data_IF_562541001719
#
_entry.id   IF_562541001719
#
_cell.length_a   1.000
_cell.length_b   1.000
_cell.length_c   1.000
_cell.angle_alpha   90.00
_cell.angle_beta   90.00
_cell.angle_gamma   90.00
#
_symmetry.space_group_name_H-M   'P 1'
#
loop_
_entity.id
_entity.type
_entity.pdbx_description
1 polymer ?
#
# COMPACT_ATOMS: atom_id res chain seq x y z
N UNK A 1 77.30 8.39 28.65
CA UNK A 1 76.96 9.29 27.79
C UNK A 1 76.15 9.01 27.44
N UNK A 2 74.60 9.70 27.56
CA UNK A 2 73.89 9.67 26.67
C UNK A 2 72.69 8.99 25.88
N UNK A 3 71.90 8.24 26.68
CA UNK A 3 70.00 9.00 26.05
C UNK A 3 69.97 8.33 25.06
N UNK A 4 68.97 7.23 24.64
CA UNK A 4 67.46 7.45 24.91
C UNK A 4 66.51 7.57 23.80
N UNK A 5 65.95 6.55 23.03
CA UNK A 5 64.91 6.91 22.05
C UNK A 5 63.88 5.77 22.34
N UNK A 6 63.31 5.09 23.02
CA UNK A 6 62.58 3.58 23.31
C UNK A 6 61.30 4.87 22.88
N UNK A 7 60.60 4.55 21.58
CA UNK A 7 59.59 5.23 21.31
C UNK A 7 59.06 4.61 20.12
N UNK A 8 58.74 3.70 19.68
CA UNK A 8 58.38 2.83 17.87
C UNK A 8 57.83 1.54 18.62
N UNK A 9 57.03 1.86 19.98
CA UNK A 9 55.47 0.85 20.02
C UNK A 9 54.64 1.99 20.77
N UNK A 10 54.28 2.48 19.67
CA UNK A 10 52.71 3.76 20.21
C UNK A 10 51.78 4.23 19.04
N UNK A 11 51.78 3.20 17.77
CA UNK A 11 50.93 3.85 16.84
C UNK A 11 50.50 2.58 15.31
N UNK A 12 50.51 0.96 16.68
CA UNK A 12 49.37 0.01 15.48
C UNK A 12 48.28 1.29 16.72
N UNK A 13 47.86 1.67 16.07
CA UNK A 13 46.37 2.36 16.36
C UNK A 13 45.50 0.94 15.71
N UNK A 14 44.55 0.30 16.88
CA UNK A 14 43.60 -0.43 16.70
C UNK A 14 42.44 0.20 15.94
N UNK A 15 42.64 0.55 15.01
CA UNK A 15 41.43 0.02 13.27
C UNK A 15 40.99 -0.46 13.71
N UNK A 16 39.96 -0.91 14.87
CA UNK A 16 38.75 -1.92 14.59
C UNK A 16 38.13 -0.55 13.87
N UNK A 17 37.61 -0.92 12.07
CA UNK A 17 36.82 -0.82 11.58
C UNK A 17 35.83 -1.40 12.61
N UNK A 18 34.98 -1.17 13.25
CA UNK A 18 33.77 -1.02 13.41
C UNK A 18 33.09 -0.60 11.84
N UNK A 19 33.25 -1.79 11.21
CA UNK A 19 31.87 -2.10 10.00
C UNK A 19 30.59 -1.88 10.91
N UNK A 20 29.61 -0.84 11.18
CA UNK A 20 28.97 -0.44 11.83
C UNK A 20 27.99 -0.82 10.42
N UNK A 21 27.58 -2.76 10.38
CA UNK A 21 26.52 -2.93 9.23
C UNK A 21 25.63 -2.05 9.95
N UNK A 22 24.79 -1.19 8.53
CA UNK A 22 23.89 -0.02 9.23
C UNK A 22 22.87 -1.12 9.23
N UNK A 23 22.30 -1.27 10.08
CA UNK A 23 20.96 -2.28 9.98
C UNK A 23 19.96 -2.03 8.71
N UNK A 24 19.65 -3.10 7.92
CA UNK A 24 19.17 -3.02 6.95
C UNK A 24 17.71 -2.35 6.99
N UNK A 25 17.76 -0.93 6.84
CA UNK A 25 16.34 -0.62 6.85
C UNK A 25 15.03 -0.67 6.31
N UNK A 26 13.62 -1.26 6.88
CA UNK A 26 12.75 -1.07 5.37
C UNK A 26 12.17 -0.20 5.42
N UNK A 27 12.37 0.14 4.14
CA UNK A 27 11.92 1.17 2.96
C UNK A 27 10.93 0.83 2.05
N UNK A 28 9.94 1.25 1.24
CA UNK A 28 9.60 0.89 0.12
C UNK A 28 10.62 1.06 -1.07
N UNK A 29 11.30 -0.13 -2.01
CA UNK A 29 12.52 -0.01 -2.60
C UNK A 29 12.08 0.50 -4.34
N UNK A 30 13.08 1.08 -5.03
CA UNK A 30 12.50 1.46 -6.69
C UNK A 30 12.72 0.26 -7.73
N UNK A 31 12.25 0.55 -8.78
CA UNK A 31 12.17 -0.42 -9.89
C UNK A 31 13.50 -0.04 -10.49
N UNK A 32 14.01 -1.11 -10.45
CA UNK A 32 15.85 -1.55 -11.08
C UNK A 32 16.73 -0.98 -10.50
N UNK A 33 17.00 -0.19 -9.04
CA UNK A 33 17.56 0.18 -8.42
C UNK A 33 17.26 -0.39 -6.74
N UNK A 34 18.17 -0.80 -6.01
CA UNK A 34 18.33 -1.24 -4.64
C UNK A 34 18.06 0.43 -3.95
N UNK A 35 17.78 1.51 -4.63
CA UNK A 35 17.46 2.77 -3.86
C UNK A 35 16.18 2.83 -3.03
N UNK A 36 16.08 3.32 -1.74
CA UNK A 36 14.97 3.55 -1.34
C UNK A 36 14.04 4.84 -2.07
N UNK A 37 12.63 4.39 -2.18
CA UNK A 37 11.90 5.55 -2.19
C UNK A 37 10.56 5.59 -1.12
N UNK A 38 10.09 7.11 -0.89
CA UNK A 38 9.09 6.82 -0.32
C UNK A 38 7.64 6.73 -0.34
N UNK A 39 7.86 6.35 -1.71
CA UNK A 39 5.91 5.27 -1.85
C UNK A 39 6.29 4.85 -3.14
N UNK A 40 5.50 3.74 -3.45
CA UNK A 40 5.27 3.38 -4.93
C UNK A 40 3.56 2.85 -4.76
N UNK A 41 3.15 3.09 -6.33
CA UNK A 41 1.69 2.58 -6.24
C UNK A 41 1.98 1.49 -7.48
N UNK A 42 1.46 -0.22 -7.13
CA UNK A 42 1.99 -1.07 -8.55
C UNK A 42 0.63 -1.32 -8.59
N UNK A 43 -0.03 -0.93 -10.52
CA UNK A 43 -1.75 -1.35 -10.91
C UNK A 43 -0.66 -2.76 -11.77
N UNK A 44 -1.07 -3.88 -10.86
CA UNK A 44 -0.86 -5.09 -11.84
C UNK A 44 -1.99 -5.96 -12.85
N UNK A 45 -1.61 -5.81 -13.53
CA UNK A 45 -2.45 -6.18 -14.52
C UNK A 45 -3.42 -7.63 -14.82
N UNK A 46 -4.47 -7.88 -14.85
CA UNK A 46 -5.13 -9.17 -15.70
C UNK A 46 -4.21 -9.73 -17.23
N UNK A 47 -4.40 -11.08 -17.00
CA UNK A 47 -3.73 -11.94 -18.35
C UNK A 47 -4.58 -10.58 -19.60
N UNK A 48 -3.25 -10.04 -20.56
CA UNK A 48 -3.49 -8.86 -21.25
C UNK A 48 -2.95 -9.23 -22.62
N UNK A 49 -3.45 -9.51 -23.59
CA UNK A 49 -2.61 -9.55 -24.74
C UNK A 49 -1.85 -8.42 -25.41
N UNK A 50 -0.71 -8.49 -26.65
CA UNK A 50 -0.47 -6.90 -26.98
C UNK A 50 0.16 -5.65 -26.39
N UNK A 51 0.33 -6.16 -24.94
CA UNK A 51 0.95 -5.28 -24.54
C UNK A 51 2.32 -4.77 -24.47
N UNK A 52 2.64 -6.47 -24.75
CA UNK A 52 4.79 -6.74 -24.90
C UNK A 52 4.63 -6.96 -25.91
N UNK A 53 5.92 -5.86 -26.79
CA UNK A 53 6.57 -5.99 -28.32
C UNK A 53 6.65 -7.10 -29.05
N UNK A 54 7.53 -8.10 -28.28
CA UNK A 54 7.96 -9.11 -28.89
C UNK A 54 8.08 -10.66 -27.73
N UNK A 55 7.11 -11.75 -27.93
CA UNK A 55 7.30 -13.02 -27.05
C UNK A 55 7.72 -12.91 -25.69
N UNK A 56 6.89 -11.68 -25.33
CA UNK A 56 7.16 -11.55 -23.54
C UNK A 56 6.11 -11.78 -23.27
N UNK A 57 5.51 -12.67 -22.62
CA UNK A 57 4.36 -13.45 -22.21
C UNK A 57 3.75 -13.06 -20.54
N UNK A 58 4.49 -11.72 -20.51
CA UNK A 58 4.40 -11.24 -18.41
C UNK A 58 3.19 -10.78 -18.56
N UNK A 59 2.57 -10.28 -19.53
CA UNK A 59 1.05 -9.20 -19.47
C UNK A 59 0.36 -10.42 -19.80
N UNK A 60 0.67 -10.94 -20.80
CA UNK A 60 -0.33 -12.26 -21.47
C UNK A 60 -0.70 -13.35 -20.41
N UNK A 61 0.48 -13.28 -19.42
CA UNK A 61 0.39 -14.44 -18.51
C UNK A 61 -0.02 -13.78 -16.82
N UNK A 62 -0.91 -12.72 -17.09
CA UNK A 62 -1.44 -11.46 -16.08
C UNK A 62 -0.49 -11.20 -14.84
N UNK A 63 1.10 -11.17 -15.40
CA UNK A 63 2.03 -11.49 -14.37
C UNK A 63 2.44 -9.73 -14.51
N UNK A 64 2.31 -9.20 -15.79
CA UNK A 64 2.28 -7.71 -16.08
C UNK A 64 1.78 -6.57 -15.20
N UNK A 65 2.57 -5.76 -14.91
CA UNK A 65 2.67 -4.66 -14.14
C UNK A 65 2.64 -3.09 -14.69
N UNK A 66 2.18 -1.86 -14.30
CA UNK A 66 2.71 -0.50 -14.05
C UNK A 66 2.62 -0.35 -12.83
N UNK A 67 4.05 0.60 -12.71
CA UNK A 67 3.88 1.62 -11.71
C UNK A 67 4.38 3.02 -11.49
N UNK A 68 4.22 3.68 -9.98
CA UNK A 68 4.40 5.32 -10.00
C UNK A 68 5.10 5.23 -8.97
N UNK A 69 6.06 5.37 -8.82
CA UNK A 69 6.70 6.45 -7.75
C UNK A 69 6.93 7.71 -7.97
N UNK A 70 7.89 8.33 -6.44
CA UNK A 70 8.36 10.33 -6.72
C UNK A 70 9.58 10.23 -8.35
N UNK A 71 10.27 9.14 -8.54
CA UNK A 71 11.12 9.29 -9.62
C UNK A 71 10.31 9.26 -10.74
N UNK A 72 9.00 8.85 -11.27
CA UNK A 72 8.15 8.13 -12.27
C UNK A 72 6.81 9.17 -12.07
N UNK A 73 6.49 9.89 -11.98
CA UNK A 73 5.77 10.50 -10.66
C UNK A 73 4.60 11.59 -12.19
N UNK A 74 5.31 11.56 -13.46
CA UNK A 74 4.61 11.94 -14.47
C UNK A 74 3.49 11.13 -15.26
N UNK A 75 3.38 9.63 -14.94
CA UNK A 75 2.52 8.70 -15.75
C UNK A 75 3.20 7.57 -15.30
N UNK A 76 2.05 6.48 -15.00
CA UNK A 76 2.47 5.23 -15.46
C UNK A 76 3.51 4.59 -16.39
N UNK A 77 3.90 4.03 -15.72
CA UNK A 77 5.59 3.29 -15.96
C UNK A 77 5.52 1.57 -16.40
N UNK A 78 5.17 1.30 -17.13
CA UNK A 78 5.46 -0.17 -17.78
C UNK A 78 6.67 -1.06 -16.97
N UNK A 79 6.31 -2.01 -16.31
CA UNK A 79 7.68 -2.69 -15.86
C UNK A 79 7.74 -3.81 -17.01
N UNK A 80 9.02 -4.06 -17.72
CA UNK A 80 9.57 -5.10 -18.54
C UNK A 80 10.24 -6.42 -17.52
N UNK A 81 9.51 -6.36 -15.95
CA UNK A 81 9.89 -7.42 -15.32
C UNK A 81 8.39 -7.65 -14.62
N UNK A 82 8.61 -9.21 -14.27
CA UNK A 82 6.98 -9.67 -14.00
C UNK A 82 7.37 -9.67 -12.54
N UNK A 83 5.78 -9.38 -12.11
CA UNK A 83 5.76 -8.80 -10.43
C UNK A 83 5.83 -9.99 -9.73
N UNK A 84 6.49 -11.35 -10.50
CA UNK A 84 6.29 -12.45 -9.92
C UNK A 84 7.46 -12.67 -9.44
N UNK A 85 8.73 -11.88 -10.29
CA UNK A 85 10.01 -12.32 -10.18
C UNK A 85 10.97 -11.64 -9.63
N UNK A 86 12.26 -12.08 -9.33
CA UNK A 86 12.83 -10.87 -8.45
C UNK A 86 13.57 -9.65 -9.63
N UNK A 87 14.50 -8.67 -8.76
CA UNK A 87 14.61 -7.73 -8.89
C UNK A 87 13.84 -6.31 -9.85
N UNK A 88 12.57 -6.62 -9.41
CA UNK A 88 11.84 -5.29 -9.25
C UNK A 88 11.19 -5.24 -7.67
N UNK A 89 10.56 -3.92 -8.22
CA UNK A 89 10.19 -2.97 -6.92
C UNK A 89 9.32 -3.99 -5.42
N UNK A 90 8.26 -4.75 -5.91
CA UNK A 90 7.78 -5.24 -4.76
C UNK A 90 8.73 -6.58 -4.39
N UNK A 91 9.58 -7.16 -4.94
CA UNK A 91 10.28 -8.34 -4.53
C UNK A 91 10.96 -7.50 -3.58
N UNK A 92 12.21 -6.60 -4.30
CA UNK A 92 13.19 -5.65 -3.57
C UNK A 92 12.41 -5.02 -2.47
N UNK A 93 11.29 -4.51 -2.15
CA UNK A 93 10.66 -4.11 -1.04
C UNK A 93 10.82 -5.22 0.49
N UNK A 94 10.48 -6.38 -0.40
CA UNK A 94 9.86 -7.53 0.67
C UNK A 94 11.02 -8.58 0.89
N UNK A 95 12.05 -8.40 -0.10
CA UNK A 95 13.52 -8.88 0.15
C UNK A 95 14.44 -9.33 1.27
N UNK A 96 14.37 -8.02 2.21
CA UNK A 96 15.19 -7.96 3.36
C UNK A 96 14.68 -9.38 4.47
N UNK A 97 13.17 -9.29 3.97
CA UNK A 97 12.63 -10.38 5.01
C UNK A 97 13.11 -11.47 4.66
N UNK A 98 12.83 -11.76 3.37
CA UNK A 98 13.43 -13.49 2.76
C UNK A 98 14.87 -14.03 3.39
N UNK A 99 15.69 -12.74 2.80
CA UNK A 99 17.12 -13.08 3.19
C UNK A 99 17.60 -12.98 4.88
N UNK A 100 16.63 -12.71 5.58
CA UNK A 100 17.06 -12.84 6.94
C UNK A 100 15.80 -13.30 7.95
N UNK A 101 14.84 -14.35 7.57
CA UNK A 101 13.81 -14.78 8.26
C UNK A 101 14.02 -14.84 9.84
N UNK A 102 14.90 -15.67 10.08
CA UNK A 102 15.36 -15.71 11.56
C UNK A 102 15.81 -14.23 12.00
N UNK A 103 16.14 -13.38 11.73
CA UNK A 103 16.41 -11.75 12.09
C UNK A 103 15.12 -11.72 13.04
N UNK A 104 15.28 -11.38 14.74
CA UNK A 104 14.75 -11.33 16.18
C UNK A 104 14.42 -9.35 16.17
N UNK A 105 15.15 -8.71 15.51
CA UNK A 105 14.91 -7.68 16.03
C UNK A 105 13.99 -6.43 14.90
N UNK A 106 12.99 -7.74 13.82
CA UNK A 106 12.64 -7.01 12.97
C UNK A 106 11.29 -7.01 13.16
N UNK A 107 10.23 -5.69 13.61
CA UNK A 107 8.82 -6.08 13.96
C UNK A 107 8.13 -6.67 12.39
N UNK A 108 7.25 -7.20 12.54
CA UNK A 108 6.60 -8.17 11.55
C UNK A 108 5.02 -8.34 11.57
N UNK A 109 4.56 -7.82 10.68
CA UNK A 109 2.60 -8.01 10.50
C UNK A 109 2.48 -8.20 9.82
N UNK A 110 1.42 -9.51 9.16
CA UNK A 110 0.89 -9.50 7.90
C UNK A 110 -0.48 -9.64 8.27
N UNK A 111 -1.61 -9.11 7.81
CA UNK A 111 -2.94 -9.39 7.50
C UNK A 111 -3.78 -9.60 6.63
N UNK A 112 -4.66 -10.25 6.75
CA UNK A 112 -5.76 -10.52 5.27
C UNK A 112 -6.88 -11.25 6.01
N UNK A 113 -8.33 -10.97 5.12
CA UNK A 113 -9.06 -11.69 5.39
C UNK A 113 -9.19 -12.70 5.20
N UNK A 114 -8.70 -13.17 4.23
CA UNK A 114 -8.90 -14.64 3.56
C UNK A 114 -7.98 -15.58 3.92
N UNK A 115 -7.18 -15.00 4.95
CA UNK A 115 -6.42 -16.32 5.41
C UNK A 115 -6.55 -17.08 6.38
N UNK A 116 -8.06 -16.89 7.35
CA UNK A 116 -8.80 -17.83 8.13
C UNK A 116 -10.16 -17.54 7.54
N UNK A 117 -10.63 -18.45 7.58
CA UNK A 117 -12.68 -18.63 7.60
C UNK A 117 -13.28 -18.63 8.93
N UNK A 118 -14.21 -17.40 9.56
CA UNK A 118 -14.45 -17.08 10.69
C UNK A 118 -15.68 -17.26 10.32
N UNK A 119 -16.85 -17.84 10.32
CA UNK A 119 -18.40 -17.62 9.96
C UNK A 119 -18.92 -16.31 11.27
N UNK A 120 -19.32 -15.91 10.82
CA UNK A 120 -20.46 -15.02 11.29
C UNK A 120 -19.62 -13.51 11.83
N UNK A 121 -18.21 -13.25 11.54
CA UNK A 121 -17.54 -12.18 11.35
C UNK A 121 -17.49 -11.54 10.21
N UNK A 122 -18.33 -9.79 10.30
CA UNK A 122 -17.81 -9.34 9.48
C UNK A 122 -16.61 -8.45 9.50
N UNK A 123 -15.57 -9.11 8.18
CA UNK A 123 -14.18 -8.88 7.96
C UNK A 123 -13.64 -7.44 7.39
N UNK A 124 -12.76 -6.80 7.82
CA UNK A 124 -12.25 -6.05 6.33
C UNK A 124 -12.00 -6.44 5.45
N UNK A 125 -11.90 -6.18 4.20
CA UNK A 125 -11.45 -6.66 3.22
C UNK A 125 -10.06 -6.21 3.50
N UNK A 126 -9.30 -5.33 3.88
CA UNK A 126 -7.88 -5.05 4.22
C UNK A 126 -6.64 -5.76 3.98
N UNK A 127 -6.05 -6.19 3.36
CA UNK A 127 -4.70 -7.00 3.39
C UNK A 127 -3.43 -6.06 3.23
N UNK A 128 -2.51 -6.67 3.77
CA UNK A 128 -0.59 -5.75 4.01
C UNK A 128 0.00 -6.84 4.89
N UNK A 129 1.40 -5.72 4.71
CA UNK A 129 2.59 -5.92 5.02
C UNK A 129 3.15 -4.91 6.21
N UNK A 130 3.70 -5.26 6.87
CA UNK A 130 3.87 -4.17 7.77
C UNK A 130 5.28 -4.90 8.31
N UNK A 131 6.43 -4.20 8.06
CA UNK A 131 7.95 -4.30 8.72
C UNK A 131 8.48 -2.98 8.85
N UNK A 132 9.70 -3.35 10.17
CA UNK A 132 10.35 -2.31 10.70
C UNK A 132 11.25 -2.75 11.51
N UNK A 133 12.74 -2.00 11.15
CA UNK A 133 13.70 -1.99 11.55
C UNK A 133 14.72 -0.70 12.07
N UNK A 134 15.44 -0.68 13.25
CA UNK A 134 15.60 0.32 13.50
C UNK A 134 14.91 1.47 13.62
N UNK A 135 14.91 2.37 12.93
CA UNK A 135 14.07 4.02 12.66
C UNK A 135 13.08 4.09 11.85
N UNK A 136 12.81 3.33 11.21
CA UNK A 136 12.74 2.70 9.39
C UNK A 136 11.14 2.06 9.54
N UNK A 137 10.40 2.07 9.19
CA UNK A 137 9.31 1.03 9.08
C UNK A 137 8.72 1.09 7.19
N UNK A 138 8.01 -0.20 6.46
CA UNK A 138 7.38 0.07 5.49
C UNK A 138 6.26 -0.38 5.65
N UNK A 139 4.99 0.30 5.06
CA UNK A 139 3.27 -0.50 4.93
C UNK A 139 3.55 -0.45 3.77
N UNK A 140 2.85 -1.84 3.24
CA UNK A 140 2.14 -1.92 1.97
C UNK A 140 0.82 -2.95 2.35
N UNK A 141 -0.18 -1.93 1.86
CA UNK A 141 -1.57 -1.90 1.56
C UNK A 141 -2.02 -2.58 0.27
N UNK A 142 -2.46 -3.84 0.11
CA UNK A 142 -3.08 -4.23 -1.22
C UNK A 142 -4.38 -4.81 -1.36
N UNK A 143 -4.47 -5.03 -2.55
CA UNK A 143 -5.73 -6.23 -3.26
C UNK A 143 -5.58 -7.51 -3.57
N UNK A 144 -4.34 -8.12 -3.01
CA UNK A 144 -3.73 -9.19 -3.60
C UNK A 144 -4.09 -10.35 -2.32
N UNK A 145 -4.76 -11.69 -2.85
CA UNK A 145 -5.24 -12.59 -1.91
C UNK A 145 -4.14 -12.71 -1.30
N UNK A 146 -4.13 -13.42 0.12
CA UNK A 146 -3.46 -14.29 0.75
C UNK A 146 -1.99 -13.92 0.46
N UNK A 147 -1.30 -12.85 0.28
CA UNK A 147 -0.13 -12.42 0.31
C UNK A 147 0.80 -11.13 0.96
N UNK A 148 1.80 -11.73 1.49
CA UNK A 148 2.83 -12.57 0.94
C UNK A 148 3.08 -14.18 2.00
N UNK A 149 3.61 -15.24 1.11
CA UNK A 149 3.77 -15.79 1.67
C UNK A 149 4.97 -15.60 2.84
N UNK A 150 5.10 -16.89 3.88
CA UNK A 150 6.07 -16.13 5.05
C UNK A 150 7.40 -16.72 4.80
N UNK A 151 7.20 -18.23 3.63
CA UNK A 151 8.51 -18.90 3.64
C UNK A 151 9.39 -18.05 2.27
N UNK A 152 8.82 -17.89 1.11
CA UNK A 152 9.77 -17.05 0.33
C UNK A 152 8.55 -16.23 -0.30
N UNK A 153 9.20 -15.23 -1.07
CA UNK A 153 8.95 -14.74 -2.14
C UNK A 153 8.25 -15.23 -3.45
N UNK A 154 7.23 -15.30 -3.47
CA UNK A 154 6.21 -15.82 -4.86
C UNK A 154 4.79 -15.42 -4.64
N UNK A 155 4.52 -14.63 -6.34
CA UNK A 155 3.50 -14.29 -6.84
C UNK A 155 2.10 -15.27 -6.64
N UNK A 156 1.31 -15.01 -6.03
CA UNK A 156 0.10 -15.98 -5.92
C UNK A 156 -0.63 -16.31 -6.92
N UNK A 157 -1.00 -17.55 -7.42
CA UNK A 157 -1.89 -17.77 -8.10
C UNK A 157 -3.48 -17.81 -8.25
N UNK A 158 -3.82 -18.02 -8.97
CA UNK A 158 -5.55 -17.57 -9.07
C UNK A 158 -5.97 -16.10 -9.16
N UNK A 159 -6.73 -16.47 -8.41
CA UNK A 159 -7.26 -14.56 -8.33
C UNK A 159 -5.85 -13.43 -8.58
N UNK A 160 -4.90 -13.42 -8.14
CA UNK A 160 -3.87 -12.60 -8.07
C UNK A 160 -3.20 -12.75 -8.82
N UNK A 161 -3.90 -13.55 -9.98
CA UNK A 161 -3.12 -13.86 -11.12
C UNK A 161 -3.91 -13.82 -12.75
N UNK A 162 -5.24 -13.82 -12.25
CA UNK A 162 -6.49 -13.35 -13.20
C UNK A 162 -6.99 -12.30 -12.73
N UNK A 163 -7.23 -11.51 -11.63
CA UNK A 163 -7.65 -10.05 -11.53
C UNK A 163 -6.42 -9.25 -11.54
N UNK A 164 -7.06 -8.24 -12.25
CA UNK A 164 -5.88 -7.12 -11.83
C UNK A 164 -5.83 -6.72 -10.60
N UNK A 165 -5.09 -6.67 -9.90
CA UNK A 165 -4.61 -5.61 -8.29
C UNK A 165 -3.91 -4.52 -8.31
N UNK A 166 -4.46 -3.99 -7.01
CA UNK A 166 -3.44 -2.54 -6.90
C UNK A 166 -2.55 -2.64 -5.31
N UNK A 167 -1.37 -2.47 -5.38
CA UNK A 167 -0.56 -2.37 -4.58
C UNK A 167 -0.10 -0.71 -4.18
N UNK A 168 -0.05 -0.33 -2.56
CA UNK A 168 0.42 0.72 -2.53
C UNK A 168 1.08 0.45 -0.98
N UNK A 169 2.85 1.61 -1.00
CA UNK A 169 3.82 0.82 -0.25
C UNK A 169 4.31 2.35 0.07
N UNK A 170 4.33 2.64 1.63
CA UNK A 170 4.58 3.87 2.56
C UNK A 170 5.56 3.32 3.24
N UNK A 171 6.89 4.16 3.00
CA UNK A 171 7.99 4.78 4.12
C UNK A 171 7.73 5.41 4.81
N UNK A 172 7.81 4.66 6.21
CA UNK A 172 7.16 5.48 7.17
C UNK A 172 8.72 5.57 8.56
N UNK A 173 8.53 6.62 9.22
CA UNK A 173 9.45 6.94 10.43
C UNK A 173 8.16 6.03 11.39
N UNK A 174 9.33 5.90 12.82
CA UNK A 174 8.30 4.56 13.84
C UNK A 174 7.36 6.22 14.49
N UNK A 175 7.07 6.98 14.47
CA UNK A 175 5.87 7.80 15.05
C UNK A 175 4.83 7.29 14.31
N UNK A 176 5.19 7.85 12.42
CA UNK A 176 4.03 7.14 11.96
C UNK A 176 3.67 6.55 12.04
N UNK A 177 4.55 5.23 12.15
CA UNK A 177 3.77 3.42 11.85
C UNK A 177 3.06 3.62 12.97
N UNK A 178 3.82 4.12 14.23
CA UNK A 178 2.64 4.12 15.76
C UNK A 178 1.10 4.41 15.27
N UNK A 179 1.06 5.63 15.03
CA UNK A 179 -0.44 6.34 14.53
C UNK A 179 -1.10 5.45 13.45
N UNK A 180 -0.22 4.82 12.73
CA UNK A 180 -0.97 4.05 11.19
C UNK A 180 -1.48 2.62 11.58
N UNK A 181 -0.40 2.25 13.03
CA UNK A 181 -1.60 0.62 13.42
C UNK A 181 -2.60 1.25 14.25
N UNK A 182 -2.35 2.23 15.24
CA UNK A 182 -3.59 2.59 15.80
C UNK A 182 -4.56 2.28 15.19
N UNK A 183 -4.67 3.61 13.83
CA UNK A 183 -5.81 3.80 13.07
C UNK A 183 -5.94 2.20 12.55
N UNK A 184 -5.05 1.07 12.14
CA UNK A 184 -5.45 -0.09 11.32
C UNK A 184 -5.86 -0.72 12.06
N UNK A 185 -6.34 -0.67 13.39
CA UNK A 185 -6.87 -1.67 14.54
C UNK A 185 -8.39 -1.14 14.51
N UNK A 186 -8.83 -0.24 13.94
CA UNK A 186 -10.11 -0.19 13.48
C UNK A 186 -10.56 -0.97 11.99
N UNK A 187 -9.82 -1.31 11.62
CA UNK A 187 -10.03 -2.36 10.41
C UNK A 187 -10.19 -3.92 11.28
N UNK A 188 -10.18 -4.35 12.14
CA UNK A 188 -9.90 -5.56 12.88
C UNK A 188 -9.09 -6.58 11.98
N UNK A 189 -8.28 -6.26 11.54
CA UNK A 189 -7.44 -7.22 10.48
C UNK A 189 -7.22 -8.33 11.20
N UNK A 190 -7.44 -9.41 10.34
CA UNK A 190 -7.10 -10.78 10.92
C UNK A 190 -5.39 -10.69 10.35
N UNK A 191 -4.63 -11.19 11.27
CA UNK A 191 -3.23 -11.31 11.63
C UNK A 191 -3.32 -12.65 11.01
N UNK A 192 -2.40 -12.69 10.12
CA UNK A 192 -2.41 -14.78 9.90
C UNK A 192 -0.46 -14.64 10.08
N UNK A 193 0.51 -13.75 10.10
CA UNK A 193 1.85 -14.08 10.76
C UNK A 193 2.53 -13.03 11.29
N UNK A 194 3.40 -13.19 12.52
CA UNK A 194 3.71 -11.81 13.26
C UNK A 194 5.25 -12.28 13.49
N UNK A 195 5.91 -11.25 14.01
CA UNK A 195 7.16 -10.82 15.08
C UNK A 195 6.93 -9.97 15.51
N UNK A 196 6.82 -9.84 16.81
CA UNK A 196 7.58 -8.36 17.49
C UNK A 196 8.94 -8.82 18.81
N UNK A 197 9.68 -7.97 18.31
CA UNK A 197 10.76 -7.73 18.91
C UNK A 197 10.32 -6.67 20.43
N UNK A 198 11.12 -7.07 21.72
CA UNK A 198 10.41 -6.72 22.73
C UNK A 198 10.45 -5.02 22.73
N UNK A 199 11.08 -4.17 22.14
CA UNK A 199 10.60 -2.93 21.76
C UNK A 199 8.71 -2.80 21.21
N UNK A 200 8.38 -3.39 20.52
CA UNK A 200 7.19 -3.47 19.79
C UNK A 200 6.31 -3.99 20.60
N UNK A 201 6.39 -5.02 21.56
CA UNK A 201 5.86 -5.14 22.92
C UNK A 201 4.87 -4.40 23.67
N UNK A 202 4.44 -3.06 23.11
CA UNK A 202 4.16 -1.93 23.22
C UNK A 202 2.11 -1.67 22.55
N UNK A 203 1.84 -1.13 23.15
CA UNK A 203 0.54 -0.53 22.24
C UNK A 203 1.14 0.19 21.67
N UNK A 204 0.68 0.60 20.27
CA UNK A 204 -0.46 0.00 19.75
C UNK A 204 -0.28 -1.83 19.26
N UNK A 205 0.80 -2.08 19.06
CA UNK A 205 1.05 -3.26 18.36
C UNK A 205 0.68 -4.91 19.02
N UNK A 206 0.95 -4.63 20.07
CA UNK A 206 0.21 -5.86 20.98
C UNK A 206 -0.94 -6.15 20.64
N UNK A 207 -1.67 -5.43 20.63
CA UNK A 207 -3.45 -5.24 20.44
C UNK A 207 -3.88 -5.32 19.31
N UNK A 208 -2.99 -5.08 18.03
CA UNK A 208 -3.41 -5.24 16.31
C UNK A 208 -3.13 -6.59 16.36
N UNK A 209 -2.23 -7.59 17.16
CA UNK A 209 -1.81 -9.05 16.74
C UNK A 209 -2.85 -9.87 17.96
N UNK A 210 -2.92 -9.35 19.41
CA UNK A 210 -3.85 -10.03 20.07
C UNK A 210 -5.58 -9.93 19.54
N UNK A 211 -5.88 -8.82 19.00
CA UNK A 211 -7.24 -8.46 17.91
C UNK A 211 -7.91 -7.85 19.36
N UNK A 212 -7.85 -7.05 19.96
CA UNK A 212 -8.18 -6.75 20.25
C UNK A 212 -9.21 -5.72 20.14
N UNK A 213 -10.56 -5.27 20.59
CA UNK A 213 -12.13 -4.69 19.90
C UNK A 213 -11.70 -2.83 19.77
N UNK A 214 -11.56 -2.09 19.29
CA UNK A 214 -11.68 -0.67 19.31
C UNK A 214 -13.27 -0.07 19.79
N UNK A 215 -13.31 0.66 20.52
CA UNK A 215 -14.51 1.26 21.16
C UNK A 215 -15.34 2.06 20.59
N UNK A 216 -14.24 3.10 19.72
CA UNK A 216 -14.52 4.55 18.69
C UNK A 216 -15.29 3.64 17.72
N UNK A 217 -16.15 4.27 16.15
CA UNK A 217 -16.73 3.95 15.24
C UNK A 217 -16.06 4.07 14.28
N UNK A 218 -15.68 5.37 14.58
CA UNK A 218 -14.46 5.61 13.19
C UNK A 218 -13.41 6.63 13.92
N UNK A 219 -11.98 6.47 12.74
CA UNK A 219 -10.87 7.88 13.12
C UNK A 219 -10.49 8.38 11.92
N UNK A 220 -10.13 9.72 11.93
CA UNK A 220 -9.12 9.91 10.75
C UNK A 220 -7.80 10.42 11.59
N UNK A 221 -7.05 9.67 10.63
CA UNK A 221 -5.24 9.92 10.88
C UNK A 221 -4.58 11.04 9.49
N UNK A 222 -4.23 11.78 9.89
CA UNK A 222 -3.38 13.01 9.01
C UNK A 222 -2.02 12.43 9.64
N UNK A 223 -1.17 12.31 8.27
CA UNK A 223 0.23 12.05 8.76
C UNK A 223 0.94 12.56 7.11
N UNK A 224 2.39 12.67 7.27
CA UNK A 224 3.31 12.53 6.11
C UNK A 224 4.11 11.17 6.02
N UNK A 225 4.30 11.04 5.13
CA UNK A 225 5.68 9.84 4.75
C UNK A 225 6.85 10.00 5.32
N UNK A 226 7.82 9.33 5.59
CA UNK A 226 9.27 9.35 5.70
C UNK A 226 9.42 10.37 4.83
N UNK A 227 9.89 10.59 3.89
CA UNK A 227 10.59 11.18 2.53
C UNK A 227 12.35 10.99 2.68
N UNK A 228 12.53 10.70 0.93
CA UNK A 228 13.91 10.69 1.24
C UNK A 228 14.57 11.45 0.75
N UNK A 229 13.86 12.71 -0.28
CA UNK A 229 14.47 13.89 -0.88
C UNK A 229 12.68 14.93 -0.58
N UNK A 230 13.11 16.45 -0.61
CA UNK A 230 11.88 17.39 -0.41
C UNK A 230 10.51 17.14 -1.09
N UNK A 231 10.89 16.55 -2.17
CA UNK A 231 9.36 16.56 -3.30
C UNK A 231 8.55 15.07 -3.28
N UNK A 232 9.39 14.08 -2.59
CA UNK A 232 9.02 13.11 -2.50
C UNK A 232 8.07 12.61 -1.83
N UNK A 233 7.40 13.35 -0.55
CA UNK A 233 6.27 12.85 0.56
C UNK A 233 4.99 13.25 0.25
N UNK A 234 4.47 12.05 0.70
CA UNK A 234 3.21 12.40 0.64
C UNK A 234 2.11 13.06 1.78
N UNK A 235 1.72 13.67 1.75
CA UNK A 235 0.41 14.37 2.82
C UNK A 235 -0.73 13.20 2.49
N UNK A 236 -0.67 12.20 3.56
CA UNK A 236 -1.77 11.17 3.66
C UNK A 236 -2.90 11.49 5.02
N UNK A 237 -4.12 11.07 3.99
CA UNK A 237 -5.25 11.48 5.27
C UNK A 237 -5.90 9.50 5.70
N UNK A 238 -5.83 9.32 6.47
CA UNK A 238 -6.12 7.56 6.65
C UNK A 238 -7.51 7.61 7.40
N UNK A 239 -8.60 7.42 6.84
CA UNK A 239 -10.03 7.29 7.30
C UNK A 239 -9.89 6.15 7.69
N UNK A 240 -10.77 5.46 8.83
CA UNK A 240 -11.02 4.23 9.36
C UNK A 240 -12.06 4.21 10.01
N UNK A 241 -13.27 2.81 10.05
CA UNK A 241 -14.08 2.48 10.57
C UNK A 241 -14.36 1.23 11.02
N UNK A 242 -14.55 1.31 12.33
CA UNK A 242 -15.87 0.10 12.64
C UNK A 242 -16.75 -0.62 12.04
N UNK A 243 -17.23 -2.14 11.74
CA UNK A 243 -18.78 -2.24 11.68
C UNK A 243 -19.34 -1.84 12.21
N UNK A 244 -19.34 -0.25 12.89
CA UNK A 244 -20.54 0.14 13.64
C UNK A 244 -21.86 0.97 13.27
N UNK A 245 -21.72 0.42 12.23
CA UNK A 245 -23.07 1.23 11.78
C UNK A 245 -22.82 2.59 10.67
N UNK A 246 -21.57 2.99 10.27
CA UNK A 246 -21.67 4.19 9.65
C UNK A 246 -20.56 3.10 8.06
N UNK A 247 -20.97 4.75 6.92
CA UNK A 247 -20.26 4.66 6.29
C UNK A 247 -19.46 5.12 5.68
N UNK A 248 -18.41 3.81 4.94
CA UNK A 248 -16.89 4.81 4.78
C UNK A 248 -17.15 6.04 3.91
N UNK A 249 -17.40 5.27 2.08
CA UNK A 249 -17.83 6.51 1.09
C UNK A 249 -18.96 7.61 1.30
N UNK A 250 -19.97 7.09 2.03
CA UNK A 250 -21.16 8.60 1.91
C UNK A 250 -20.92 9.38 3.39
N UNK A 251 -20.63 8.90 4.09
CA UNK A 251 -20.31 9.47 5.25
C UNK A 251 -19.17 10.16 5.93
N UNK A 252 -18.22 9.30 5.93
CA UNK A 252 -16.86 10.16 6.00
C UNK A 252 -15.49 10.68 5.26
N UNK A 253 -15.57 9.73 4.40
CA UNK A 253 -15.14 10.38 3.05
C UNK A 253 -15.76 11.66 1.88
N UNK A 254 -17.11 11.69 1.98
CA UNK A 254 -17.65 12.48 0.92
C UNK A 254 -18.10 13.93 2.11
N UNK A 255 -19.33 13.30 2.59
CA UNK A 255 -19.72 14.09 3.88
C UNK A 255 -18.60 14.55 4.73
N UNK A 256 -17.83 14.30 5.39
CA UNK A 256 -17.56 14.04 6.51
C UNK A 256 -15.51 15.18 5.83
N UNK A 257 -15.47 14.86 5.29
CA UNK A 257 -13.99 15.55 4.11
C UNK A 257 -14.44 16.82 3.49
N UNK A 258 -16.22 16.90 2.95
CA UNK A 258 -16.95 17.63 2.55
C UNK A 258 -16.27 17.67 0.88
N UNK A 259 -16.07 16.32 -0.30
CA UNK A 259 -15.60 16.24 -1.00
C UNK A 259 -16.47 15.62 -1.92
N UNK A 260 -16.82 15.71 -3.04
CA UNK A 260 -17.61 15.25 -3.78
C UNK A 260 -16.61 14.13 -4.67
N UNK A 261 -16.75 13.21 -4.78
CA UNK A 261 -16.35 11.91 -5.53
C UNK A 261 -16.72 10.29 -6.54
N UNK A 262 -15.63 10.22 -7.09
CA UNK A 262 -15.79 9.40 -8.19
C UNK A 262 -15.25 7.90 -7.62
N UNK A 263 -15.88 6.80 -7.39
CA UNK A 263 -15.76 5.55 -7.11
C UNK A 263 -15.33 4.75 -8.02
N UNK A 264 -13.98 3.84 -7.75
CA UNK A 264 -14.22 2.60 -8.91
C UNK A 264 -14.05 1.26 -7.62
N UNK A 265 -14.72 0.64 -7.30
CA UNK A 265 -14.92 -0.15 -6.81
C UNK A 265 -15.63 -1.30 -7.46
N UNK A 266 -15.60 -2.77 -6.82
CA UNK A 266 -16.58 -3.95 -7.96
C UNK A 266 -17.80 -3.62 -7.69
N UNK A 267 -18.30 -3.40 -6.51
CA UNK A 267 -19.93 -3.63 -6.29
C UNK A 267 -20.99 -2.50 -7.02
N UNK A 268 -22.25 -2.77 -7.29
CA UNK A 268 -22.81 -2.08 -8.20
C UNK A 268 -23.95 -1.02 -6.97
N UNK A 269 -23.50 -0.80 -6.06
CA UNK A 269 -24.45 -0.12 -5.19
C UNK A 269 -24.70 1.33 -5.77
N UNK A 270 -26.37 1.45 -6.33
CA UNK A 270 -26.14 2.74 -6.94
C UNK A 270 -25.75 4.18 -6.09
N UNK A 271 -24.94 4.58 -7.25
CA UNK A 271 -24.71 6.67 -6.59
C UNK A 271 -25.31 6.83 -5.45
N UNK A 272 -24.89 7.83 -4.61
CA UNK A 272 -25.28 8.63 -3.62
C UNK A 272 -25.05 10.34 -3.64
N UNK A 273 -26.87 10.12 -4.14
CA UNK A 273 -26.97 11.51 -5.07
C UNK A 273 -27.82 12.84 -4.30
N UNK A 274 -26.73 13.06 -2.96
CA UNK A 274 -26.77 13.97 -2.19
C UNK A 274 -27.13 15.54 -2.70
N UNK A 275 -27.61 16.59 -2.63
CA UNK A 275 -27.50 17.65 -3.13
C UNK A 275 -26.23 18.54 -2.66
N UNK A 276 -25.38 17.91 -1.52
CA UNK A 276 -24.24 19.04 -0.75
C UNK A 276 -23.13 17.97 -1.48
N UNK A 277 -23.00 16.36 -1.27
CA UNK A 277 -21.77 15.51 -1.12
C UNK A 277 -22.06 14.41 -1.93
N UNK A 278 -22.06 14.37 -3.38
CA UNK A 278 -21.75 13.09 -4.15
C UNK A 278 -21.17 11.88 -4.11
N UNK A 279 -21.67 10.89 -3.85
CA UNK A 279 -20.48 9.45 -4.55
C UNK A 279 -20.95 9.09 -6.05
N UNK A 280 -20.40 9.07 -6.98
CA UNK A 280 -20.45 8.59 -8.02
C UNK A 280 -19.79 7.65 -8.40
N UNK A 281 -20.57 6.39 -8.98
CA UNK A 281 -19.71 5.14 -9.06
C UNK A 281 -19.08 4.93 -10.73
N UNK A 282 -18.16 5.00 -11.42
CA UNK A 282 -17.14 4.81 -11.86
C UNK A 282 -17.73 3.17 -12.62
N UNK A 283 -18.94 3.03 -13.80
CA UNK A 283 -18.76 1.83 -14.52
C UNK A 283 -18.09 0.80 -15.18
N UNK A 284 -17.36 1.75 -15.95
CA UNK A 284 -16.64 1.26 -17.35
C UNK A 284 -15.86 1.91 -17.89
N UNK A 285 -14.65 1.37 -18.72
CA UNK A 285 -13.93 2.97 -19.53
C UNK A 285 -13.26 3.05 -18.48
N UNK A 286 -12.33 2.69 -17.47
CA UNK A 286 -11.31 2.80 -16.99
C UNK A 286 -9.71 2.39 -17.64
N UNK A 287 -8.94 2.82 -17.84
CA UNK A 287 -8.07 2.96 -18.77
C UNK A 287 -6.59 3.26 -18.33
N UNK A 288 -5.38 2.90 -18.32
CA UNK A 288 -4.32 3.15 -18.22
C UNK A 288 -3.76 2.92 -19.43
N UNK A 289 -3.03 4.63 -19.79
CA UNK A 289 -2.33 4.82 -20.69
C UNK A 289 -0.87 5.68 -20.50
N UNK A 290 -0.29 4.75 -21.66
CA UNK A 290 1.54 4.85 -21.34
C UNK A 290 2.03 5.01 -22.92
N UNK A 291 2.32 6.30 -23.42
CA UNK A 291 2.44 6.74 -24.73
C UNK A 291 1.62 6.28 -26.16
N UNK A 292 1.86 5.14 -26.71
CA UNK A 292 0.40 5.35 -27.58
C UNK A 292 -0.26 3.65 -27.10
N UNK A 293 0.19 3.08 -26.25
CA UNK A 293 -0.47 1.94 -25.44
C UNK A 293 -1.86 2.33 -24.91
N UNK A 294 -2.73 2.09 -24.55
CA UNK A 294 -3.82 1.93 -24.28
C UNK A 294 -4.46 0.63 -23.64
N UNK A 295 -4.79 0.57 -22.02
CA UNK A 295 -4.75 -1.02 -21.29
C UNK A 295 -6.03 -0.94 -20.90
N UNK A 296 -7.33 -1.46 -21.35
CA UNK A 296 -8.52 -1.33 -20.44
C UNK A 296 -8.32 -2.18 -19.17
N UNK A 297 -9.24 -1.64 -18.14
CA UNK A 297 -9.31 -2.35 -16.88
C UNK A 297 -10.97 -2.68 -16.63
N UNK A 298 -11.51 -3.95 -16.30
CA UNK A 298 -12.19 -3.71 -16.98
C UNK A 298 -12.48 -4.40 -15.04
N UNK A 299 -13.75 -3.94 -15.13
CA UNK A 299 -14.68 -4.28 -13.35
C UNK A 299 -14.30 -5.30 -13.14
N UNK A 300 -15.03 -6.69 -13.87
CA UNK A 300 -15.42 -7.76 -12.92
C UNK A 300 -14.11 -8.37 -12.71
N UNK A 301 -12.89 -8.18 -13.38
CA UNK A 301 -11.54 -9.10 -12.86
C UNK A 301 -10.74 -7.96 -13.08
N UNK A 302 -10.89 -6.71 -11.97
CA UNK A 302 -10.08 -6.35 -11.42
C UNK A 302 -10.73 -6.10 -9.54
N UNK A 303 -9.52 -6.65 -8.51
CA UNK A 303 -9.42 -6.23 -7.21
C UNK A 303 -9.33 -5.13 -6.89
N UNK A 304 -8.79 -4.06 -7.59
CA UNK A 304 -8.08 -2.49 -6.81
C UNK A 304 -9.83 -2.50 -6.59
N UNK A 305 -9.36 -0.96 -5.62
CA UNK A 305 -10.52 -0.14 -5.34
C UNK A 305 -10.14 1.12 -5.08
N UNK A 306 -10.41 2.09 -5.47
CA UNK A 306 -9.97 3.49 -5.22
C UNK A 306 -11.00 4.40 -5.53
N UNK A 307 -10.73 5.67 -5.29
CA UNK A 307 -11.76 6.83 -5.03
C UNK A 307 -10.94 7.68 -5.55
N UNK A 308 -11.62 8.96 -6.48
CA UNK A 308 -10.86 10.75 -6.43
C UNK A 308 -12.02 11.21 -6.17
N UNK A 309 -11.28 12.84 -6.25
CA UNK A 309 -12.59 13.78 -5.93
C UNK A 309 -13.06 14.15 -7.25
N UNK A 310 -14.20 14.41 -7.25
CA UNK A 310 -14.53 14.64 -8.77
C UNK A 310 -14.59 16.13 -9.31
N UNK A 311 -13.98 16.86 -7.82
CA UNK A 311 -13.93 18.31 -8.47
C UNK A 311 -12.17 18.87 -8.21
N UNK A 312 -11.62 19.03 -9.51
CA UNK A 312 -9.86 19.43 -8.90
C UNK A 312 -9.64 20.99 -7.88
N UNK A 313 -10.98 21.24 -7.06
CA UNK A 313 -10.31 21.92 -6.03
C UNK A 313 -9.86 21.50 -5.24
N UNK A 314 -10.04 20.32 -4.57
CA UNK A 314 -9.42 19.47 -3.70
C UNK A 314 -8.64 18.13 -4.15
N UNK A 315 -7.73 18.37 -4.91
CA UNK A 315 -7.29 17.10 -5.52
C UNK A 315 -7.05 15.93 -4.75
N UNK A 316 -8.12 14.69 -4.75
CA UNK A 316 -8.05 13.67 -4.03
C UNK A 316 -7.28 12.32 -4.34
N UNK A 317 -6.86 11.70 -4.34
CA UNK A 317 -6.73 10.22 -4.79
C UNK A 317 -6.86 9.20 -3.52
N UNK A 318 -7.09 8.21 -3.36
CA UNK A 318 -7.74 7.36 -2.29
C UNK A 318 -7.49 6.05 -2.67
N UNK A 319 -6.59 5.62 -1.76
CA UNK A 319 -6.71 3.73 -1.80
C UNK A 319 -7.38 3.42 -1.14
N UNK A 320 -8.19 1.88 -1.32
CA UNK A 320 -9.71 1.83 -0.13
C UNK A 320 -9.16 0.33 -0.68
N UNK A 321 -9.45 -0.62 0.47
CA UNK A 321 -9.74 -2.06 0.18
C UNK A 321 -11.13 -2.70 0.53
N UNK A 322 -11.83 -1.43 0.82
CA UNK A 322 -13.80 -1.86 0.99
C UNK A 322 -14.05 -1.34 -0.64
N UNK A 323 -15.16 -2.63 -0.60
CA UNK A 323 -16.52 -2.38 -1.49
C UNK A 323 -17.60 -1.39 -1.12
N UNK A 324 -17.86 -0.77 -2.42
CA UNK A 324 -19.00 0.41 -1.90
C UNK A 324 -20.61 -0.46 -2.30
N UNK A 325 -21.31 -1.07 -0.79
CA UNK A 325 -21.90 -1.97 -0.83
C UNK A 325 -23.20 -1.69 0.36
N UNK A 326 -24.75 -2.38 0.19
CA UNK A 326 -25.48 -2.48 0.93
C UNK A 326 -25.48 -2.76 2.17
N UNK A 327 -23.73 -3.39 3.14
CA UNK A 327 -23.59 -3.63 3.97
C UNK A 327 -22.45 -3.14 4.44
N UNK A 328 -21.94 -1.77 3.42
CA UNK A 328 -20.42 -1.25 4.17
C UNK A 328 -20.71 -1.03 5.35
N UNK A 329 -21.79 -0.49 6.09
CA UNK A 329 -21.83 -0.07 6.99
C UNK A 329 -21.22 -0.71 8.26
N UNK A 330 -21.85 -1.95 8.26
CA UNK A 330 -21.76 -2.97 9.01
C UNK A 330 -20.21 -3.86 8.81
N UNK A 331 -19.60 -3.68 7.81
CA UNK A 331 -18.23 -3.85 7.99
C UNK A 331 -17.34 -3.02 8.14
N UNK A 332 -15.72 -3.05 8.94
CA UNK A 332 -15.01 -2.85 8.96
C UNK A 332 -14.62 -2.41 7.70
N UNK A 333 -13.55 -1.18 7.83
CA UNK A 333 -12.90 -0.64 6.21
C UNK A 333 -12.46 0.67 6.25
N UNK A 334 -11.44 1.27 5.35
CA UNK A 334 -10.65 2.38 5.39
C UNK A 334 -10.59 3.06 3.86
N UNK A 335 -10.25 4.23 4.01
CA UNK A 335 -9.44 4.77 2.83
C UNK A 335 -8.52 5.57 3.37
N UNK A 336 -7.14 5.08 2.36
CA UNK A 336 -6.22 5.53 2.46
C UNK A 336 -5.71 6.96 1.27
N UNK A 337 -5.84 8.13 1.85
CA UNK A 337 -6.12 8.72 0.80
C UNK A 337 -4.41 10.25 0.84
N UNK A 338 -4.53 11.00 -0.27
CA UNK A 338 -3.57 11.81 -0.30
C UNK A 338 -3.90 13.06 -1.04
N UNK A 339 -3.71 14.44 -1.26
CA UNK A 339 -3.73 15.48 -1.78
C UNK A 339 -2.54 15.69 -2.61
N UNK A 340 -1.58 14.79 -3.18
CA UNK A 340 -0.50 14.92 -4.32
C UNK A 340 -1.79 14.91 -6.04
N UNK A 341 -1.28 15.98 -6.30
CA UNK A 341 -2.00 16.23 -7.59
C UNK A 341 -1.85 15.62 -8.12
N UNK A 342 -0.06 14.86 -8.99
CA UNK A 342 0.24 14.24 -9.87
C UNK A 342 -0.54 12.81 -9.74
N UNK A 343 -0.41 12.34 -8.36
CA UNK A 343 -1.72 10.79 -8.24
C UNK A 343 -2.85 11.19 -8.27
N UNK A 344 -3.49 12.38 -8.33
CA UNK A 344 -4.91 13.30 -8.61
C UNK A 344 -4.61 12.95 -9.91
N UNK A 345 -3.75 13.87 -10.42
CA UNK A 345 -4.26 14.19 -12.12
C UNK A 345 -3.97 12.50 -12.93
N UNK A 346 -3.15 11.85 -12.43
CA UNK A 346 -3.24 10.24 -12.71
C UNK A 346 -4.87 8.97 -12.69
N UNK A 347 -4.98 9.07 -11.67
CA UNK A 347 -6.29 8.52 -11.74
C UNK A 347 -7.55 9.20 -11.47
N UNK A 348 -7.64 10.46 -11.63
CA UNK A 348 -8.64 11.50 -12.31
C UNK A 348 -8.76 11.97 -13.89
N UNK A 349 -7.66 11.16 -14.54
CA UNK A 349 -7.65 11.02 -16.03
C UNK A 349 -8.15 9.97 -16.25
N UNK A 350 -7.44 8.45 -15.63
CA UNK A 350 -7.94 7.50 -15.60
C UNK A 350 -9.91 7.21 -15.44
N UNK A 351 -10.63 8.50 -14.33
CA UNK A 351 -11.77 8.30 -14.10
C UNK A 351 -12.42 9.38 -15.07
N UNK A 352 -12.24 10.32 -15.82
CA UNK A 352 -12.36 11.48 -16.51
C UNK A 352 -12.91 10.89 -17.96
N UNK A 353 -11.75 9.48 -18.68
CA UNK A 353 -11.79 8.57 -19.74
C UNK A 353 -13.25 7.64 -19.25
N UNK A 354 -13.61 7.42 -18.11
CA UNK A 354 -14.47 6.03 -17.67
C UNK A 354 -15.94 6.77 -17.99
N UNK A 355 -16.85 5.97 -18.25
CA UNK A 355 -18.38 6.39 -18.05
C UNK A 355 -18.76 5.80 -16.34
N UNK A 356 -19.48 7.21 -15.97
CA UNK A 356 -19.75 6.99 -14.71
C UNK A 356 -21.24 7.32 -14.86
N UNK A 357 -21.55 6.67 -13.48
CA UNK A 357 -23.28 6.58 -13.17
C UNK A 357 -23.65 8.03 -13.24
N UNK A 358 -25.14 8.65 -12.90
CA UNK A 358 -25.81 9.99 -13.43
C UNK A 358 -26.80 10.02 -12.07
N UNK A 359 -26.55 11.16 -11.49
CA UNK A 359 -27.24 12.00 -10.19
C UNK A 359 -27.86 13.25 -11.40
#
# INVERSE_FOLDING_TARGET
>A
MLLSQATLWSMVGLLVVVQRTFAKEYNCIDHGANDDVDWFVIYKMKPTIGVDEAQATIFADGLGYFYLNPKTLVGWTKSTIGIGTADQTLERTLKPYYDAPADQDTLRIWYSSQSISLPNCPKSPSQGVIMSKADAAMWLTHSVPSFPPTDKFKWPDGKATENSQLLFCLSLDLNTLKSVVEALRYEMPIVYWQHLPAAFQVSPYLEIVTGEPVTAQSKVLDFTTKGFKPNEQLSMRYIVKTGKNIKLFDNLMATGQRIPLKTWTKHNLKSACSVYYKVINIKDGVRIVQGSSIISIDRQSDDARWAVSDNPVTPLWCFTASDRTSDEAKAPGSALCTTNLQLYNIFGGMAAMANSEKC
#
